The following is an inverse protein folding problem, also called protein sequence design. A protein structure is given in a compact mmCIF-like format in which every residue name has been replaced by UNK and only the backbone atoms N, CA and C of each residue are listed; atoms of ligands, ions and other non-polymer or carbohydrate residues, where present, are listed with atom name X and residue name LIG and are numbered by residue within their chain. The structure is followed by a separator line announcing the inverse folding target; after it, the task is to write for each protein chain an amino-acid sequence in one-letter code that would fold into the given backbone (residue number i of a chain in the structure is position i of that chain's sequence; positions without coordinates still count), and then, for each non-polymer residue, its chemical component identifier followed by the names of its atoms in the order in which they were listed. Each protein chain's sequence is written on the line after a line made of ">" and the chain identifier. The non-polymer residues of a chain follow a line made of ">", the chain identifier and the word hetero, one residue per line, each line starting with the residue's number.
data_IF_885013019163
#
_entry.id   IF_885013019163
#
_cell.length_a   1.000
_cell.length_b   1.000
_cell.length_c   1.000
_cell.angle_alpha   90.00
_cell.angle_beta   90.00
_cell.angle_gamma   90.00
#
_symmetry.space_group_name_H-M   'P 1'
#
loop_
_entity.id
_entity.type
_entity.pdbx_description
1 polymer ?
#
# COMPACT_ATOMS: atom_id res chain seq x y z
N UNK A 1 -36.12 22.60 -33.94
CA UNK A 1 -34.94 21.83 -32.90
C UNK A 1 -34.06 20.80 -33.25
N UNK A 2 -34.70 19.76 -34.42
CA UNK A 2 -34.02 18.75 -34.47
C UNK A 2 -32.86 19.22 -35.27
N UNK A 3 -32.72 19.80 -36.36
CA UNK A 3 -32.24 20.71 -37.32
C UNK A 3 -30.24 20.83 -36.79
N UNK A 4 -30.45 21.76 -35.73
CA UNK A 4 -29.62 22.44 -35.31
C UNK A 4 -28.44 21.18 -34.53
N UNK A 5 -28.92 19.74 -34.12
CA UNK A 5 -27.88 19.15 -33.66
C UNK A 5 -26.83 18.45 -35.22
N UNK A 6 -27.54 18.97 -35.91
CA UNK A 6 -26.39 17.33 -37.23
C UNK A 6 -25.96 18.47 -37.75
N UNK A 7 -25.61 19.66 -37.98
CA UNK A 7 -24.34 20.27 -37.96
C UNK A 7 -22.95 20.42 -37.37
N UNK A 8 -22.77 20.28 -36.03
CA UNK A 8 -21.90 19.81 -35.41
C UNK A 8 -21.17 18.51 -35.81
N UNK A 9 -21.81 17.24 -35.78
CA UNK A 9 -21.81 15.92 -36.14
C UNK A 9 -21.41 16.11 -37.56
N UNK A 10 -21.79 16.87 -38.61
CA UNK A 10 -22.04 16.59 -39.93
C UNK A 10 -20.90 17.36 -40.25
N UNK A 11 -19.80 18.66 -39.72
CA UNK A 11 -18.57 19.12 -39.29
C UNK A 11 -17.42 18.23 -39.16
N UNK A 12 -17.95 17.28 -38.04
CA UNK A 12 -17.01 16.26 -37.57
C UNK A 12 -16.64 15.65 -38.51
N UNK A 13 -17.24 14.61 -39.30
CA UNK A 13 -17.03 13.89 -40.27
C UNK A 13 -16.54 14.92 -41.73
N UNK A 14 -16.83 15.74 -42.04
CA UNK A 14 -16.12 16.90 -42.92
C UNK A 14 -14.84 16.67 -42.97
N UNK A 15 -14.37 17.00 -41.61
CA UNK A 15 -12.54 17.02 -41.72
C UNK A 15 -12.27 15.85 -40.48
N UNK A 16 -12.16 14.50 -40.75
CA UNK A 16 -11.63 13.44 -39.95
C UNK A 16 -10.41 13.48 -39.25
N UNK A 17 -9.76 13.70 -40.15
CA UNK A 17 -8.15 13.97 -39.48
C UNK A 17 -8.17 14.70 -38.34
N UNK A 18 -8.24 15.73 -38.50
CA UNK A 18 -8.59 17.37 -37.18
C UNK A 18 -9.05 16.85 -36.44
N UNK A 19 -10.45 16.26 -36.14
CA UNK A 19 -11.52 16.46 -35.47
C UNK A 19 -10.84 14.47 -34.28
N UNK A 20 -10.29 13.63 -35.52
CA UNK A 20 -9.80 12.73 -34.54
C UNK A 20 -8.79 12.69 -33.33
N UNK A 21 -7.66 13.84 -34.36
CA UNK A 21 -6.62 14.43 -33.62
C UNK A 21 -7.18 15.43 -32.27
N UNK A 22 -7.92 16.18 -32.60
CA UNK A 22 -8.80 16.95 -30.86
C UNK A 22 -9.19 16.18 -30.47
N UNK A 23 -9.85 14.87 -30.99
CA UNK A 23 -10.43 13.86 -29.73
C UNK A 23 -9.47 13.04 -29.18
N UNK A 24 -8.09 12.54 -29.81
CA UNK A 24 -7.03 11.82 -29.25
C UNK A 24 -6.12 12.76 -28.18
N UNK A 25 -6.07 13.80 -28.71
CA UNK A 25 -5.57 14.83 -27.37
C UNK A 25 -5.98 14.74 -25.94
N UNK A 26 -7.94 15.04 -26.43
CA UNK A 26 -8.52 15.14 -25.03
C UNK A 26 -8.71 13.96 -24.36
N UNK A 27 -8.81 12.64 -25.30
CA UNK A 27 -8.80 11.27 -24.53
C UNK A 27 -7.33 11.31 -23.63
N UNK A 28 -6.29 11.55 -24.14
CA UNK A 28 -5.06 11.47 -23.74
C UNK A 28 -4.61 12.70 -22.58
N UNK A 29 -5.31 13.90 -22.40
CA UNK A 29 -5.34 14.48 -21.11
C UNK A 29 -5.89 13.92 -20.08
N UNK A 30 -7.70 13.50 -20.45
CA UNK A 30 -8.57 12.89 -19.49
C UNK A 30 -7.88 11.71 -18.86
N UNK A 31 -6.88 10.93 -19.95
CA UNK A 31 -6.75 9.49 -19.19
C UNK A 31 -5.33 10.05 -18.29
N UNK A 32 -4.59 10.84 -18.24
CA UNK A 32 -3.16 11.01 -17.66
C UNK A 32 -3.84 11.53 -16.41
N UNK A 33 -4.75 12.68 -16.35
CA UNK A 33 -5.47 13.20 -15.07
C UNK A 33 -5.80 12.49 -14.22
N UNK A 34 -6.87 11.10 -14.80
CA UNK A 34 -7.33 10.09 -13.93
C UNK A 34 -6.07 8.98 -13.70
N UNK A 35 -5.36 8.61 -14.05
CA UNK A 35 -4.48 7.42 -14.22
C UNK A 35 -3.48 8.05 -13.34
N UNK A 36 -2.73 9.40 -13.17
CA UNK A 36 -1.76 10.07 -12.60
C UNK A 36 -2.66 10.60 -11.12
N UNK A 37 -4.12 10.94 -11.04
CA UNK A 37 -4.55 11.39 -9.65
C UNK A 37 -4.49 9.92 -9.29
N UNK A 38 -5.22 8.63 -9.71
CA UNK A 38 -5.51 7.37 -9.01
C UNK A 38 -4.36 6.97 -8.31
N UNK A 39 -3.08 7.11 -9.07
CA UNK A 39 -1.59 6.92 -8.69
C UNK A 39 -0.90 7.58 -7.80
N UNK A 40 -1.25 9.00 -7.99
CA UNK A 40 -0.81 9.83 -6.35
C UNK A 40 -1.63 9.52 -5.07
N UNK A 41 -2.93 8.98 -5.46
CA UNK A 41 -3.77 8.85 -4.25
C UNK A 41 -3.24 7.36 -3.95
N UNK A 42 -3.31 6.30 -4.46
CA UNK A 42 -3.14 5.36 -3.90
C UNK A 42 -1.68 4.87 -3.66
N UNK A 43 -0.81 6.06 -3.59
CA UNK A 43 0.67 5.96 -3.41
C UNK A 43 0.03 6.47 -1.66
N UNK A 44 -0.63 8.13 -1.32
CA UNK A 44 -0.52 8.73 -0.35
C UNK A 44 -1.44 7.16 0.78
N UNK A 45 -2.51 6.49 0.23
CA UNK A 45 -3.46 5.22 0.95
C UNK A 45 -2.36 4.43 1.43
N UNK A 46 -1.90 4.01 0.56
CA UNK A 46 -0.78 3.13 1.14
C UNK A 46 0.46 3.22 2.10
N UNK A 47 0.84 4.95 1.84
CA UNK A 47 1.69 5.43 2.82
C UNK A 47 0.65 5.74 4.48
N UNK A 48 -0.08 6.42 4.62
CA UNK A 48 -1.13 6.52 5.88
C UNK A 48 -1.27 5.11 5.86
N UNK A 49 -2.08 3.76 5.74
CA UNK A 49 -1.67 2.32 6.05
C UNK A 49 -0.76 1.50 6.22
N UNK A 50 0.24 2.36 5.97
CA UNK A 50 1.21 1.79 6.66
C UNK A 50 2.00 2.13 8.27
N UNK A 51 1.32 3.84 8.29
CA UNK A 51 1.52 4.67 9.68
C UNK A 51 0.46 4.06 10.74
N UNK A 52 -0.48 3.89 10.00
CA UNK A 52 -1.76 3.15 11.11
C UNK A 52 -1.38 1.62 11.59
N UNK A 53 -0.71 0.96 11.06
CA UNK A 53 -0.65 -0.29 11.01
C UNK A 53 0.58 -0.36 12.19
N UNK A 54 1.61 0.51 12.06
CA UNK A 54 2.52 -0.11 13.15
C UNK A 54 2.07 0.59 14.73
N UNK A 55 0.78 1.01 14.84
CA UNK A 55 0.15 0.84 16.08
C UNK A 55 0.63 2.05 17.27
N UNK A 56 1.95 1.63 17.09
CA UNK A 56 3.23 1.62 18.84
C UNK A 56 3.64 3.31 18.24
N UNK A 57 3.68 4.23 19.70
CA UNK A 57 4.10 5.56 19.29
C UNK A 57 5.77 5.41 19.36
N UNK A 58 6.40 4.24 20.36
CA UNK A 58 7.65 4.25 20.34
C UNK A 58 8.22 2.95 20.14
N UNK A 59 9.14 2.04 19.65
CA UNK A 59 9.79 1.29 19.25
C UNK A 59 10.94 0.92 20.04
N UNK A 60 11.43 0.27 21.06
CA UNK A 60 12.58 -0.08 21.86
C UNK A 60 12.95 -1.21 21.01
N UNK A 61 14.48 -1.14 21.15
CA UNK A 61 15.11 -2.25 20.53
C UNK A 61 16.42 -2.53 20.88
N UNK A 62 17.46 -3.21 21.07
CA UNK A 62 18.68 -3.24 21.25
C UNK A 62 19.68 -2.60 20.58
N UNK A 63 20.68 -1.55 21.21
CA UNK A 63 21.82 -0.55 20.50
C UNK A 63 21.89 -0.95 19.39
N UNK A 64 22.50 -2.47 19.51
CA UNK A 64 23.26 -3.11 18.31
C UNK A 64 22.92 -3.50 16.76
N UNK A 65 21.47 -2.93 17.27
CA UNK A 65 20.12 -3.37 15.92
C UNK A 65 20.01 -2.17 15.19
N UNK A 66 20.36 -0.72 15.70
CA UNK A 66 20.06 0.43 15.49
C UNK A 66 21.84 0.78 14.43
N UNK A 67 22.72 -0.06 14.60
CA UNK A 67 24.11 0.79 14.16
C UNK A 67 24.31 -0.12 12.88
N UNK A 68 23.74 -0.82 12.33
CA UNK A 68 23.91 -2.31 11.99
C UNK A 68 23.01 -1.80 10.41
N UNK A 69 22.26 -0.56 10.52
CA UNK A 69 21.14 0.11 9.20
C UNK A 69 19.88 -1.05 9.10
N UNK A 70 20.00 -2.16 9.97
CA UNK A 70 19.30 -3.56 9.45
C UNK A 70 17.97 -3.00 10.24
N UNK A 71 17.36 -2.06 11.24
CA UNK A 71 16.33 -1.90 12.17
C UNK A 71 15.11 -1.32 10.83
N UNK A 72 15.71 -0.39 10.07
CA UNK A 72 14.58 0.36 9.26
C UNK A 72 14.47 -1.03 7.85
N UNK A 73 15.48 -1.59 7.41
CA UNK A 73 15.05 -2.90 6.60
C UNK A 73 14.37 -3.99 6.91
N UNK A 74 14.33 -4.24 8.31
CA UNK A 74 14.00 -5.38 8.73
C UNK A 74 12.27 -4.69 8.94
N UNK A 75 12.02 -3.58 10.10
CA UNK A 75 10.54 -2.94 10.17
C UNK A 75 9.87 -2.73 9.18
N UNK A 76 10.16 -1.60 8.69
CA UNK A 76 10.04 -1.39 7.16
C UNK A 76 10.02 -1.67 6.00
N UNK A 77 10.80 -2.24 5.53
CA UNK A 77 10.87 -2.87 4.08
C UNK A 77 10.99 -4.62 3.86
N UNK A 78 10.39 -5.04 5.69
CA UNK A 78 10.19 -6.69 5.67
C UNK A 78 11.55 -7.50 4.97
N UNK A 79 12.63 -6.81 4.89
CA UNK A 79 13.65 -7.87 4.62
C UNK A 79 13.51 -8.71 5.98
N UNK A 80 14.56 -10.18 5.94
CA UNK A 80 14.33 -10.98 6.52
C UNK A 80 15.74 -10.68 7.48
N UNK A 81 15.44 -10.47 9.18
CA UNK A 81 16.80 -10.69 9.91
C UNK A 81 16.08 -10.37 11.59
N UNK A 82 16.68 -10.61 12.36
CA UNK A 82 16.89 -10.97 13.43
C UNK A 82 17.79 -10.04 14.79
N UNK A 83 17.13 -9.75 15.89
CA UNK A 83 17.96 -9.23 17.19
C UNK A 83 17.85 -10.06 18.51
N UNK A 84 17.96 -9.48 19.06
CA UNK A 84 17.42 -9.83 20.65
C UNK A 84 18.04 -9.16 21.55
N UNK A 85 17.25 -8.76 23.00
CA UNK A 85 17.83 -8.60 23.86
C UNK A 85 17.08 -8.98 25.22
N UNK A 86 17.91 -9.06 26.38
CA UNK A 86 17.69 -9.76 27.63
C UNK A 86 15.85 -9.51 27.79
N UNK A 87 15.28 -9.97 28.39
CA UNK A 87 14.11 -9.85 28.88
C UNK A 87 13.61 -8.70 30.09
N UNK A 88 14.97 -8.98 30.65
CA UNK A 88 15.03 -8.34 32.53
C UNK A 88 15.08 -6.97 31.40
N UNK A 89 15.67 -6.33 30.50
CA UNK A 89 15.14 -4.68 30.07
C UNK A 89 14.11 -4.55 29.98
N UNK A 90 12.94 -5.50 29.27
CA UNK A 90 11.31 -5.17 29.39
C UNK A 90 10.60 -4.72 30.52
N UNK A 91 11.13 -5.44 31.92
CA UNK A 91 11.08 -5.15 33.40
C UNK A 91 11.25 -3.74 33.74
N UNK A 92 12.76 -3.16 32.86
CA UNK A 92 12.88 -2.02 33.64
C UNK A 92 12.48 -0.64 32.94
N UNK A 93 12.39 -1.11 31.18
CA UNK A 93 11.40 -0.19 30.38
C UNK A 93 10.30 0.09 31.01
N UNK A 94 9.21 -0.98 31.25
CA UNK A 94 7.78 -1.18 31.96
C UNK A 94 7.53 -0.32 33.21
N UNK A 95 8.75 -0.03 33.68
CA UNK A 95 9.32 0.83 35.03
C UNK A 95 8.96 2.41 34.54
N UNK A 96 9.41 2.85 33.73
CA UNK A 96 9.48 4.43 33.18
C UNK A 96 8.20 4.89 33.41
N UNK A 97 8.17 6.27 33.51
CA UNK A 97 6.94 7.03 33.16
C UNK A 97 6.42 7.22 32.02
N UNK A 98 5.05 7.49 32.17
CA UNK A 98 4.67 7.68 31.10
C UNK A 98 4.40 6.43 29.75
N UNK A 99 4.15 5.47 30.31
CA UNK A 99 4.12 3.98 29.53
C UNK A 99 2.24 3.33 29.45
N UNK A 100 1.80 4.01 28.72
CA UNK A 100 0.15 3.67 28.72
C UNK A 100 -0.15 2.19 28.17
N UNK A 101 0.50 1.52 27.41
CA UNK A 101 0.80 0.37 26.48
C UNK A 101 2.01 -0.43 26.65
N UNK A 102 2.47 -1.34 26.54
CA UNK A 102 3.50 -2.07 25.96
C UNK A 102 3.59 -3.66 25.30
N UNK A 103 3.57 -3.69 24.58
CA UNK A 103 3.77 -4.95 23.75
C UNK A 103 5.37 -5.93 23.28
N UNK A 104 5.56 -6.80 23.81
CA UNK A 104 6.94 -7.45 23.37
C UNK A 104 6.64 -8.33 22.21
N UNK A 105 7.22 -7.96 21.07
CA UNK A 105 7.33 -8.38 19.83
C UNK A 105 9.11 -9.81 19.88
N UNK A 106 9.12 -10.76 19.04
CA UNK A 106 10.29 -11.44 18.49
C UNK A 106 10.16 -11.42 16.84
N UNK A 107 11.41 -10.91 16.28
CA UNK A 107 11.49 -11.26 15.22
C UNK A 107 12.76 -12.96 15.24
N UNK A 108 12.48 -13.28 13.70
CA UNK A 108 13.10 -14.99 13.18
C UNK A 108 13.22 -14.78 11.79
N UNK A 109 14.51 -14.64 11.19
CA UNK A 109 14.35 -14.89 9.86
C UNK A 109 14.62 -16.08 9.51
N UNK A 110 13.78 -16.82 8.05
CA UNK A 110 14.05 -18.01 7.53
C UNK A 110 14.81 -18.21 6.50
N UNK A 111 15.59 -18.89 6.28
CA UNK A 111 16.23 -18.77 4.80
C UNK A 111 15.52 -20.07 3.87
N UNK A 112 15.59 -20.39 3.05
CA UNK A 112 15.09 -21.22 1.45
C UNK A 112 16.46 -22.02 1.78
N UNK A 113 16.49 -23.34 2.59
CA UNK A 113 17.35 -24.27 3.18
C UNK A 113 16.40 -25.47 3.76
N UNK A 114 16.98 -26.64 3.15
CA UNK A 114 15.93 -28.00 3.83
C UNK A 114 15.68 -28.18 4.99
N UNK A 115 15.96 -27.15 6.49
CA UNK A 115 15.14 -26.84 7.14
C UNK A 115 13.58 -26.49 6.92
N UNK A 116 13.52 -25.24 5.96
CA UNK A 116 12.42 -24.28 5.95
C UNK A 116 11.80 -24.50 4.50
N UNK A 117 10.51 -24.71 4.68
CA UNK A 117 9.38 -24.59 3.59
C UNK A 117 9.63 -22.65 2.31
N UNK A 118 9.67 -22.02 2.97
CA UNK A 118 9.64 -20.72 2.60
C UNK A 118 11.25 -19.76 3.35
N UNK A 119 11.72 -18.60 2.21
CA UNK A 119 12.26 -17.30 2.98
C UNK A 119 11.33 -16.50 3.53
N UNK A 120 11.15 -16.50 4.68
CA UNK A 120 10.30 -15.48 5.39
C UNK A 120 10.68 -14.44 6.37
N UNK A 121 10.52 -13.91 7.16
CA UNK A 121 10.36 -12.89 8.30
C UNK A 121 8.93 -13.36 8.82
N UNK A 122 9.29 -14.10 9.84
CA UNK A 122 8.89 -14.44 10.99
C UNK A 122 8.68 -13.32 12.61
N UNK A 123 7.20 -12.89 12.77
CA UNK A 123 7.43 -12.24 13.32
C UNK A 123 6.10 -12.85 15.04
N UNK A 124 6.51 -13.34 16.12
CA UNK A 124 5.96 -13.47 17.00
C UNK A 124 5.56 -12.53 17.92
N UNK A 125 4.49 -12.25 18.68
CA UNK A 125 4.06 -11.87 19.40
C UNK A 125 3.03 -12.23 20.83
N UNK A 126 2.91 -11.80 21.83
CA UNK A 126 2.11 -11.93 22.91
C UNK A 126 0.62 -11.85 22.92
N UNK A 127 -0.53 -12.53 22.41
CA UNK A 127 -2.06 -12.10 22.53
C UNK A 127 -2.13 -11.83 23.62
N UNK A 128 -1.71 -11.35 24.72
CA UNK A 128 -2.64 -10.76 25.52
C UNK A 128 -1.94 -9.55 25.46
N UNK A 129 -0.78 -8.87 25.13
CA UNK A 129 -0.42 -7.90 25.52
C UNK A 129 -0.69 -6.87 24.35
N UNK A 130 -0.66 -7.46 23.21
CA UNK A 130 -0.13 -7.35 21.29
C UNK A 130 -1.43 -6.47 21.06
N UNK A 131 -1.23 -4.70 20.75
CA UNK A 131 -2.08 -4.27 20.32
C UNK A 131 -1.80 -3.86 19.21
N UNK A 132 -1.02 -3.86 18.25
CA UNK A 132 -0.41 -3.77 16.69
C UNK A 132 -0.51 -5.00 15.89
N UNK A 133 -0.84 -6.58 16.00
CA UNK A 133 -0.88 -7.60 15.45
C UNK A 133 -2.15 -7.78 15.42
N UNK A 134 -2.62 -8.54 16.91
CA UNK A 134 -3.50 -8.81 17.15
C UNK A 134 -5.10 -8.21 16.62
N UNK A 135 -5.43 -6.87 16.38
CA UNK A 135 -6.41 -6.22 16.64
C UNK A 135 -7.09 -7.03 14.51
N UNK A 136 -5.80 -7.34 13.96
CA UNK A 136 -5.63 -7.42 12.36
C UNK A 136 -6.21 -9.44 12.77
N UNK A 137 -5.64 -9.89 13.11
CA UNK A 137 -5.94 -11.21 12.99
C UNK A 137 -7.31 -11.54 13.29
N UNK A 138 -7.96 -10.86 14.81
CA UNK A 138 -8.72 -10.83 15.42
C UNK A 138 -10.17 -10.67 13.96
N UNK A 139 -10.01 -9.73 13.44
CA UNK A 139 -10.76 -9.30 12.18
C UNK A 139 -10.95 -10.52 11.40
N UNK A 140 -9.80 -11.42 10.86
CA UNK A 140 -9.80 -12.67 10.04
C UNK A 140 -9.80 -13.74 10.04
N UNK A 141 -9.63 -14.08 11.53
CA UNK A 141 -9.47 -15.18 12.38
C UNK A 141 -9.98 -14.78 13.63
N UNK A 142 -11.21 -15.53 14.40
CA UNK A 142 -11.80 -15.20 15.24
C UNK A 142 -11.48 -15.55 16.55
N UNK A 143 -10.42 -17.08 16.48
CA UNK A 143 -9.95 -17.94 17.28
C UNK A 143 -8.69 -17.26 18.16
N UNK A 144 -8.33 -17.91 18.99
CA UNK A 144 -6.84 -17.78 19.41
C UNK A 144 -6.40 -18.78 18.79
N UNK A 145 -4.53 -18.21 19.04
CA UNK A 145 -3.82 -18.37 17.72
C UNK A 145 -3.19 -20.01 18.92
N UNK A 146 -3.34 -21.19 18.76
CA UNK A 146 -2.72 -22.17 19.38
C UNK A 146 -1.16 -22.70 18.84
N UNK A 147 -0.42 -23.43 19.87
CA UNK A 147 0.89 -23.71 19.76
C UNK A 147 0.92 -23.96 18.58
N UNK A 148 2.06 -23.54 17.77
CA UNK A 148 2.61 -23.86 16.50
C UNK A 148 1.09 -23.45 15.13
N UNK A 149 0.31 -23.19 15.21
CA UNK A 149 -0.35 -21.92 14.50
C UNK A 149 0.56 -20.64 13.75
N UNK A 150 0.04 -20.50 12.76
CA UNK A 150 0.74 -19.26 11.72
C UNK A 150 -0.63 -18.75 11.54
N UNK A 151 0.19 -17.58 10.82
CA UNK A 151 -1.09 -17.05 10.41
C UNK A 151 -0.06 -16.43 9.09
N UNK A 152 -0.47 -16.30 7.83
CA UNK A 152 0.28 -16.01 6.76
C UNK A 152 -0.17 -14.41 6.32
N UNK A 153 0.90 -13.84 5.27
CA UNK A 153 0.32 -13.09 4.59
C UNK A 153 -0.34 -13.73 2.53
N UNK A 154 -0.54 -12.46 2.50
CA UNK A 154 -1.26 -12.48 1.06
C UNK A 154 -0.29 -13.33 -0.10
N UNK A 155 0.81 -12.64 0.01
CA UNK A 155 1.54 -13.20 -1.38
C UNK A 155 2.52 -14.40 -1.45
N UNK A 156 2.30 -15.04 0.00
CA UNK A 156 3.00 -16.15 0.52
C UNK A 156 2.34 -17.07 -0.24
N UNK A 157 2.73 -18.21 -0.81
CA UNK A 157 2.29 -19.33 -1.75
C UNK A 157 1.39 -20.47 -0.57
N UNK A 158 0.27 -19.77 0.72
CA UNK A 158 0.15 -20.61 1.01
C UNK A 158 -1.10 -20.45 1.70
N UNK A 159 -2.36 -21.83 1.85
CA UNK A 159 -3.64 -21.66 2.29
C UNK A 159 -3.70 -22.32 3.35
N UNK A 160 -5.12 -21.63 4.20
CA UNK A 160 -5.63 -22.12 5.26
C UNK A 160 -5.56 -23.90 5.36
N UNK A 161 -5.05 -23.95 6.19
CA UNK A 161 -4.85 -25.61 6.98
C UNK A 161 -4.09 -26.18 6.10
N UNK A 162 -2.91 -25.40 5.26
CA UNK A 162 -1.81 -25.93 5.10
C UNK A 162 -0.64 -26.32 6.36
N UNK A 163 0.30 -27.25 6.27
CA UNK A 163 1.53 -27.30 6.88
C UNK A 163 2.59 -26.62 6.39
N UNK A 164 3.43 -25.39 7.02
CA UNK A 164 4.73 -24.93 6.56
C UNK A 164 5.35 -25.20 7.67
N UNK A 165 6.95 -26.17 6.93
CA UNK A 165 7.90 -26.36 8.01
C UNK A 165 8.73 -24.91 8.29
N UNK A 166 8.90 -25.12 9.72
CA UNK A 166 10.44 -23.95 9.59
C UNK A 166 10.81 -24.69 10.48
N UNK A 167 12.53 -24.54 10.68
CA UNK A 167 13.54 -24.73 11.49
C UNK A 167 13.32 -26.70 11.97
N UNK A 168 12.44 -27.59 10.98
CA UNK A 168 12.31 -28.88 11.49
C UNK A 168 11.23 -28.78 11.79
N UNK A 169 10.31 -27.76 12.15
CA UNK A 169 9.32 -27.65 12.95
C UNK A 169 7.98 -27.29 12.57
N UNK A 170 7.01 -28.13 12.18
CA UNK A 170 5.76 -28.30 11.57
C UNK A 170 4.82 -27.11 11.85
N UNK A 171 4.61 -26.19 11.02
CA UNK A 171 3.25 -25.12 11.89
C UNK A 171 2.01 -25.24 11.00
N UNK A 172 1.29 -25.00 11.32
CA UNK A 172 -0.35 -25.14 11.08
C UNK A 172 -0.53 -23.92 10.29
N UNK A 173 -1.14 -23.55 9.09
CA UNK A 173 -1.47 -22.33 9.12
C UNK A 173 -2.99 -22.07 9.20
N UNK A 174 -3.62 -21.37 9.57
CA UNK A 174 -4.67 -21.07 10.90
C UNK A 174 -5.53 -20.08 10.76
N UNK A 175 -4.83 -19.08 9.50
CA UNK A 175 -5.36 -17.62 8.97
C UNK A 175 -4.53 -16.96 7.51
N UNK A 176 -5.23 -16.91 6.67
CA UNK A 176 -4.28 -15.89 5.63
C UNK A 176 -4.73 -14.40 5.69
N UNK A 177 -3.94 -13.18 6.11
CA UNK A 177 -4.34 -12.42 6.07
C UNK A 177 -4.30 -11.43 4.19
N UNK A 178 -5.39 -10.34 4.39
CA UNK A 178 -5.19 -9.74 3.16
C UNK A 178 -3.94 -9.17 2.67
N UNK A 179 -4.31 -8.66 0.87
CA UNK A 179 -2.88 -7.92 1.08
C UNK A 179 -2.87 -6.91 1.85
N UNK A 180 -1.80 -6.02 1.57
CA UNK A 180 -1.41 -4.51 2.14
C UNK A 180 -0.83 -3.73 1.12
N UNK A 181 -0.42 -4.58 -0.09
CA UNK A 181 0.44 -4.02 -0.74
C UNK A 181 2.30 -3.32 -0.71
N UNK A 182 2.30 -3.87 0.51
CA UNK A 182 3.38 -3.48 1.42
C UNK A 182 4.59 -4.99 1.29
N UNK A 183 5.93 -5.22 1.98
CA UNK A 183 7.04 -5.81 1.63
C UNK A 183 6.77 -6.86 2.83
N UNK A 184 5.98 -6.61 3.78
CA UNK A 184 5.25 -6.96 5.21
C UNK A 184 4.02 -8.42 4.11
N UNK A 185 3.60 -8.29 3.34
CA UNK A 185 2.92 -9.35 2.63
C UNK A 185 3.85 -10.56 2.49
N UNK A 186 4.92 -10.94 3.01
CA UNK A 186 5.87 -12.01 3.06
C UNK A 186 6.17 -12.34 4.14
N UNK A 187 5.06 -11.77 5.27
CA UNK A 187 5.71 -12.09 6.72
C UNK A 187 4.53 -12.84 7.57
N UNK A 188 5.27 -13.88 8.01
CA UNK A 188 4.34 -14.82 8.85
C UNK A 188 4.51 -14.58 10.00
N UNK A 189 2.95 -14.46 10.67
CA UNK A 189 2.75 -13.93 12.45
C UNK A 189 2.03 -15.52 12.82
N UNK A 190 3.19 -15.72 14.24
CA UNK A 190 2.78 -16.32 14.99
C UNK A 190 2.55 -15.96 16.61
N UNK A 191 1.98 -17.02 17.84
CA UNK A 191 2.01 -16.32 19.08
C UNK A 191 3.86 -16.54 20.03
N UNK A 192 3.83 -15.89 20.64
CA UNK A 192 4.76 -15.88 21.93
C UNK A 192 5.35 -17.53 21.80
N UNK A 193 4.75 -18.05 22.34
CA UNK A 193 5.21 -19.87 22.57
C UNK A 193 5.79 -20.34 21.24
N UNK A 194 5.16 -20.58 20.37
CA UNK A 194 5.28 -20.57 19.24
C UNK A 194 6.62 -20.44 18.70
N UNK A 195 7.11 -19.00 18.42
CA UNK A 195 8.30 -18.62 18.16
C UNK A 195 9.37 -18.31 18.94
N UNK A 196 9.64 -18.36 20.71
CA UNK A 196 10.33 -19.39 21.30
C UNK A 196 10.54 -20.30 21.07
N UNK A 197 9.87 -21.69 20.42
CA UNK A 197 10.29 -22.77 20.09
C UNK A 197 10.74 -23.00 18.81
N UNK A 198 10.41 -22.02 17.96
CA UNK A 198 11.30 -22.00 16.46
C UNK A 198 12.72 -21.36 17.01
N UNK A 199 12.59 -20.28 17.51
CA UNK A 199 14.49 -19.72 17.98
C UNK A 199 14.99 -20.97 18.92
N UNK A 200 14.20 -22.00 19.69
CA UNK A 200 15.43 -22.92 20.58
C UNK A 200 15.70 -23.89 18.84
N UNK A 201 14.79 -24.04 18.15
CA UNK A 201 14.51 -25.49 17.14
C UNK A 201 16.24 -24.63 16.21
N UNK A 202 15.51 -23.53 15.60
CA UNK A 202 17.19 -22.88 15.36
C UNK A 202 18.52 -23.16 15.91
N UNK A 203 18.46 -22.95 17.05
CA UNK A 203 19.77 -23.32 17.53
C UNK A 203 20.14 -24.28 17.71
N UNK A 204 19.09 -25.79 17.85
CA UNK A 204 19.77 -26.61 18.07
C UNK A 204 20.00 -27.15 16.87
N UNK A 205 20.04 -26.56 15.42
CA UNK A 205 20.23 -26.81 14.61
C UNK A 205 21.58 -26.32 13.88
N UNK A 206 21.87 -25.11 14.90
CA UNK A 206 23.29 -24.06 14.56
C UNK A 206 22.76 -23.17 13.28
N UNK A 207 21.76 -22.63 13.11
CA UNK A 207 21.28 -21.86 12.40
C UNK A 207 20.41 -20.41 12.32
N UNK A 208 21.14 -20.09 13.74
CA UNK A 208 21.05 -18.82 14.68
C UNK A 208 21.93 -18.28 14.93
N UNK A 209 22.51 -16.86 14.47
CA UNK A 209 23.79 -16.18 14.62
C UNK A 209 24.23 -16.25 15.95
N UNK A 210 22.92 -15.79 16.85
CA UNK A 210 23.00 -15.63 18.62
C UNK A 210 23.10 -16.94 19.20
N UNK A 211 24.16 -18.07 19.02
CA UNK A 211 23.99 -19.05 19.80
C UNK A 211 24.14 -19.51 21.16
N UNK A 212 24.63 -17.69 21.93
CA UNK A 212 24.23 -17.88 23.72
C UNK A 212 23.38 -17.52 24.32
N UNK A 213 21.89 -17.78 23.59
CA UNK A 213 20.43 -16.95 23.76
C UNK A 213 19.90 -18.07 24.70
N UNK A 214 19.07 -17.48 25.42
CA UNK A 214 18.00 -18.33 26.15
C UNK A 214 16.49 -18.08 25.52
N UNK A 215 16.16 -18.90 25.04
CA UNK A 215 14.50 -18.32 24.14
C UNK A 215 13.70 -17.64 25.24
N UNK A 216 13.57 -18.26 26.30
CA UNK A 216 12.77 -18.10 27.35
C UNK A 216 12.83 -16.56 27.64
N UNK A 217 14.06 -15.82 27.63
CA UNK A 217 14.72 -14.76 28.56
C UNK A 217 14.89 -13.78 27.66
N UNK A 218 14.91 -13.72 26.08
CA UNK A 218 14.91 -12.36 25.01
C UNK A 218 13.58 -12.50 24.65
N UNK A 219 13.62 -11.20 24.15
CA UNK A 219 12.71 -10.47 22.96
C UNK A 219 13.29 -9.82 22.05
N UNK A 220 12.83 -9.37 21.20
CA UNK A 220 13.57 -8.44 20.19
C UNK A 220 13.32 -7.08 19.99
N UNK A 221 11.83 -6.59 20.27
CA UNK A 221 11.73 -5.35 20.66
C UNK A 221 10.05 -5.25 21.44
N UNK A 222 10.13 -4.23 22.01
CA UNK A 222 9.20 -3.47 23.19
C UNK A 222 8.48 -2.39 22.40
N UNK A 223 6.87 -2.66 21.94
CA UNK A 223 6.28 -1.59 21.36
C UNK A 223 5.61 -0.92 22.57
N UNK A 224 5.71 0.38 22.32
CA UNK A 224 4.83 1.11 23.20
C UNK A 224 3.81 2.25 22.56
N UNK A 225 2.96 2.23 23.53
CA UNK A 225 1.78 3.40 23.20
C UNK A 225 1.85 4.56 24.65
N UNK A 226 2.32 5.85 24.61
CA UNK A 226 2.52 6.50 25.28
C UNK A 226 1.40 7.53 25.71
N UNK A 227 1.35 6.67 27.74
CA UNK A 227 -0.08 7.52 28.14
C UNK A 227 -0.78 8.65 27.96
N UNK A 228 -1.55 8.92 27.74
CA UNK A 228 -2.21 9.99 28.28
C UNK A 228 -1.76 11.51 28.60
N UNK A 229 -1.26 12.60 28.84
CA UNK A 229 -0.30 13.92 29.04
C UNK A 229 1.07 13.37 29.59
N UNK A 230 1.15 12.66 29.02
CA UNK A 230 2.67 12.70 28.60
C UNK A 230 3.21 12.68 26.93
N UNK A 231 4.45 13.52 26.77
CA UNK A 231 4.97 13.41 25.31
C UNK A 231 5.84 12.08 24.63
N UNK A 232 5.57 11.92 23.53
CA UNK A 232 6.31 10.80 23.06
C UNK A 232 7.73 11.01 23.45
N UNK A 233 8.51 12.28 23.26
CA UNK A 233 9.83 12.79 23.25
C UNK A 233 10.13 12.61 24.85
N UNK A 234 9.28 12.63 25.95
CA UNK A 234 9.51 12.69 27.22
C UNK A 234 9.74 11.30 27.62
N UNK A 235 8.96 10.35 27.43
CA UNK A 235 9.31 9.05 27.58
C UNK A 235 10.60 8.64 26.53
N UNK A 236 10.46 8.91 25.72
CA UNK A 236 11.85 8.32 24.71
C UNK A 236 12.96 8.63 25.21
N UNK A 237 13.02 9.62 25.72
CA UNK A 237 14.29 10.20 26.43
C UNK A 237 14.23 9.53 27.78
N UNK A 238 13.26 9.10 28.64
CA UNK A 238 13.48 8.67 29.82
C UNK A 238 14.33 7.51 29.81
N UNK A 239 13.35 6.59 28.76
CA UNK A 239 13.90 4.90 28.49
C UNK A 239 15.35 5.48 28.14
N UNK A 240 15.89 5.95 27.16
CA UNK A 240 17.21 6.43 26.54
C UNK A 240 18.29 6.41 27.73
N UNK A 241 17.78 7.21 28.82
CA UNK A 241 18.45 7.80 29.56
C UNK A 241 18.71 6.94 31.28
N UNK A 242 17.45 5.82 31.09
CA UNK A 242 17.74 4.92 32.07
C UNK A 242 17.99 3.51 32.42
N UNK A 243 17.31 2.90 30.40
CA UNK A 243 17.62 1.78 30.17
C UNK A 243 19.10 1.54 29.48
N UNK A 244 20.12 1.05 29.83
CA UNK A 244 21.48 0.68 28.96
C UNK A 244 21.19 -0.43 28.15
N UNK A 245 22.01 -0.20 27.20
CA UNK A 245 21.74 -0.97 26.05
C UNK A 245 21.03 -0.98 24.93
N UNK A 246 20.09 -0.45 25.13
CA UNK A 246 18.38 -0.10 24.61
C UNK A 246 18.61 1.02 23.50
N UNK A 247 17.74 1.25 22.28
CA UNK A 247 17.66 2.39 21.63
C UNK A 247 16.25 2.75 21.50
N UNK A 248 15.45 3.75 22.07
CA UNK A 248 13.99 4.62 21.77
C UNK A 248 14.12 4.54 20.85
N UNK A 249 13.25 4.25 20.00
CA UNK A 249 12.86 4.93 18.21
C UNK A 249 11.51 5.73 18.26
N UNK A 250 11.34 6.57 18.07
CA UNK A 250 9.77 6.92 17.61
C UNK A 250 9.20 6.15 16.14
N UNK A 251 8.39 5.87 16.37
CA UNK A 251 7.99 4.45 15.28
C UNK A 251 7.35 5.91 14.14
N UNK A 252 6.89 6.77 14.46
CA UNK A 252 6.55 7.70 13.20
C UNK A 252 7.87 8.51 12.52
N UNK A 253 8.91 8.76 13.11
CA UNK A 253 10.51 9.18 12.27
C UNK A 253 10.86 8.35 11.77
N UNK A 254 10.82 6.92 11.93
CA UNK A 254 11.63 5.68 11.27
C UNK A 254 10.61 5.47 10.03
N UNK A 255 9.00 6.18 9.78
CA UNK A 255 8.16 6.16 8.54
C UNK A 255 8.45 7.71 8.24
N UNK A 256 8.80 8.34 8.92
CA UNK A 256 8.54 9.83 8.11
C UNK A 256 9.72 10.27 6.72
N UNK A 257 10.86 9.20 8.04
CA UNK A 257 12.27 9.02 6.49
C UNK A 257 11.77 8.96 5.59
N UNK A 258 11.01 7.53 5.14
CA UNK A 258 10.25 6.78 3.79
C UNK A 258 8.70 7.95 3.50
N UNK A 259 7.99 8.73 4.24
CA UNK A 259 7.21 8.39 3.67
C UNK A 259 7.60 10.44 3.14
N UNK A 260 8.43 11.14 3.46
CA UNK A 260 9.29 12.45 3.24
C UNK A 260 10.10 12.28 1.44
N UNK A 261 10.69 11.22 1.77
CA UNK A 261 10.47 10.48 0.65
C UNK A 261 9.62 10.84 -0.68
N UNK A 262 8.45 9.71 -0.42
CA UNK A 262 7.73 9.63 -1.28
C UNK A 262 6.66 10.58 -1.34
N UNK A 263 6.38 11.58 -0.09
CA UNK A 263 6.05 12.70 -0.43
C UNK A 263 6.57 14.21 -1.28
N UNK A 264 7.62 13.91 -1.46
CA UNK A 264 8.89 14.53 -2.55
C UNK A 264 8.48 13.56 -4.45
N UNK A 265 8.21 12.51 -4.05
CA UNK A 265 7.67 11.61 -5.22
C UNK A 265 6.82 12.31 -5.50
N UNK A 266 5.81 12.25 -4.81
CA UNK A 266 4.38 12.38 -4.97
C UNK A 266 4.31 13.69 -5.63
N UNK A 267 4.44 15.28 -4.61
CA UNK A 267 4.87 16.83 -4.97
C UNK A 267 5.21 17.10 -6.54
N UNK A 268 6.54 16.04 -7.17
CA UNK A 268 6.95 16.08 -8.50
C UNK A 268 5.71 15.47 -9.30
N UNK A 269 5.56 14.46 -8.71
CA UNK A 269 4.46 13.43 -10.16
C UNK A 269 3.39 14.56 -10.05
N UNK A 270 2.88 14.77 -8.92
CA UNK A 270 2.05 16.33 -8.68
C UNK A 270 1.54 17.38 -9.83
N UNK A 271 3.32 18.05 -9.48
CA UNK A 271 3.62 19.15 -10.51
C UNK A 271 3.65 18.75 -11.62
N UNK A 272 4.36 17.31 -12.17
CA UNK A 272 4.56 17.31 -13.89
C UNK A 272 3.05 16.78 -14.58
N UNK A 273 1.70 16.32 -13.88
CA UNK A 273 0.88 15.85 -14.44
C UNK A 273 -0.05 17.10 -14.62
N UNK A 274 0.36 18.18 -13.41
CA UNK A 274 -0.14 19.57 -13.79
C UNK A 274 0.55 20.26 -15.34
N UNK A 275 1.90 20.28 -14.93
CA UNK A 275 2.29 20.69 -16.13
C UNK A 275 1.67 20.13 -17.21
N UNK A 276 1.82 18.71 -17.75
CA UNK A 276 1.31 18.18 -18.75
C UNK A 276 -0.02 18.69 -19.04
N UNK A 277 -0.87 18.93 -17.99
CA UNK A 277 -2.36 19.25 -18.37
C UNK A 277 -2.54 20.83 -18.71
N UNK A 278 -1.63 21.44 -18.17
CA UNK A 278 -1.51 23.03 -18.78
C UNK A 278 -1.29 23.29 -20.30
N UNK A 279 0.12 22.20 -20.45
CA UNK A 279 0.15 22.40 -22.15
C UNK A 279 -0.60 21.63 -22.53
N UNK A 280 -1.20 20.46 -22.45
CA UNK A 280 -2.27 20.11 -23.04
C UNK A 280 -3.47 20.80 -23.77
N UNK A 281 -3.74 21.88 -22.44
CA UNK A 281 -4.66 22.49 -22.55
C UNK A 281 -4.14 23.41 -23.12
N UNK A 282 -3.09 24.19 -23.84
CA UNK A 282 -2.47 25.23 -24.37
C UNK A 282 -2.65 24.89 -26.12
N UNK A 283 -2.08 23.61 -25.75
CA UNK A 283 -2.42 22.52 -27.59
C UNK A 283 -3.59 22.58 -27.87
N UNK A 284 -4.47 22.18 -26.70
CA UNK A 284 -6.07 22.30 -27.19
C UNK A 284 -6.30 23.58 -27.52
N UNK A 285 -6.58 24.56 -27.09
CA UNK A 285 -6.46 26.00 -27.61
C UNK A 285 -5.81 26.38 -28.55
N UNK A 286 -4.77 26.18 -28.88
CA UNK A 286 -4.47 26.19 -30.60
C UNK A 286 -4.76 25.16 -31.48
N UNK A 287 -5.17 24.36 -31.33
CA UNK A 287 -5.55 23.39 -32.24
C UNK A 287 -7.48 23.75 -32.75
N UNK A 288 -8.05 24.31 -31.55
CA UNK A 288 -9.59 24.85 -32.02
C UNK A 288 -9.25 26.28 -32.19
N UNK A 289 -8.29 27.18 -31.98
CA UNK A 289 -8.05 28.34 -33.21
C UNK A 289 -7.70 28.30 -34.31
N UNK A 290 -6.72 27.03 -34.45
CA UNK A 290 -6.35 26.83 -36.19
C UNK A 290 -7.87 26.62 -37.09
N UNK A 291 -8.54 25.53 -35.89
CA UNK A 291 -9.86 25.15 -36.34
C UNK A 291 -10.54 26.27 -36.82
N UNK A 292 -11.00 27.24 -35.77
CA UNK A 292 -11.39 28.15 -36.39
C UNK A 292 -11.29 28.99 -37.73
N UNK A 293 -10.31 29.30 -37.77
CA UNK A 293 -9.24 30.19 -38.34
C UNK A 293 -9.71 29.59 -40.55
N UNK A 294 -9.15 28.21 -40.19
CA UNK A 294 -9.21 27.23 -41.47
C UNK A 294 -10.87 27.69 -42.17
N UNK A 295 -11.87 27.37 -41.24
CA UNK A 295 -13.17 27.68 -41.48
C UNK A 295 -13.87 28.70 -41.59
N UNK A 296 -12.68 30.52 -41.69
CA UNK A 296 -13.43 31.50 -41.85
C UNK A 296 -13.95 31.84 -43.10
N UNK A 297 -13.73 31.28 -44.24
CA UNK A 297 -14.54 31.22 -45.53
C UNK A 297 -15.82 30.60 -45.72
N UNK A 298 -15.91 29.88 -44.51
CA UNK A 298 -17.66 28.54 -44.27
C UNK A 298 -18.20 29.97 -43.69
N UNK A 299 -18.07 30.55 -43.04
CA UNK A 299 -18.54 31.50 -41.68
C UNK A 299 -18.82 32.92 -42.36
N UNK A 300 -17.92 33.14 -43.48
CA UNK A 300 -18.44 34.43 -44.56
C UNK A 300 -19.48 34.29 -44.44
N UNK A 301 -19.20 33.02 -45.78
CA UNK A 301 -20.60 32.53 -46.52
C UNK A 301 -22.25 32.80 -45.57
N UNK A 302 -22.10 31.86 -44.67
CA UNK A 302 -23.03 32.06 -43.70
C UNK A 302 -23.92 32.94 -43.29
N UNK A 303 -22.62 34.26 -42.72
CA UNK A 303 -22.94 35.39 -42.65
C UNK A 303 -23.82 36.42 -43.57
N UNK A 304 -22.92 36.09 -44.82
CA UNK A 304 -23.87 36.55 -46.07
C UNK A 304 -25.29 36.38 -46.13
N UNK A 305 -25.46 34.66 -45.81
CA UNK A 305 -26.70 34.29 -45.96
C UNK A 305 -27.61 34.72 -44.45
N UNK A 306 -26.82 35.67 -43.37
CA UNK A 306 -28.24 36.05 -42.54
C UNK A 306 -27.61 35.58 -41.31
N UNK A 307 -26.43 34.52 -40.78
CA UNK A 307 -26.34 33.48 -40.01
C UNK A 307 -25.88 34.67 -39.23
N UNK A 308 -26.29 34.67 -37.51
CA UNK A 308 -25.85 35.77 -36.39
C UNK A 308 -24.43 35.86 -35.67
N UNK A 309 -23.93 36.52 -35.38
CA UNK A 309 -22.35 35.96 -34.67
C UNK A 309 -22.87 34.55 -33.75
N UNK A 310 -23.56 35.23 -32.88
CA UNK A 310 -24.29 34.02 -31.67
C UNK A 310 -23.94 32.43 -32.43
N UNK A 311 -25.06 32.21 -33.44
CA UNK A 311 -25.31 31.29 -34.06
C UNK A 311 -23.92 30.66 -34.37
N UNK A 312 -22.90 31.24 -35.18
CA UNK A 312 -21.55 30.19 -35.10
C UNK A 312 -20.91 30.03 -34.38
N UNK A 313 -20.71 30.94 -33.29
CA UNK A 313 -20.10 30.88 -31.85
C UNK A 313 -20.86 29.59 -31.25
N UNK A 314 -22.19 29.46 -31.55
CA UNK A 314 -22.65 28.38 -30.03
C UNK A 314 -22.69 26.93 -31.34
N UNK A 315 -22.02 27.22 -32.72
CA UNK A 315 -21.85 26.12 -33.18
C UNK A 315 -20.58 25.43 -32.97
N UNK A 316 -19.41 26.38 -32.44
CA UNK A 316 -18.20 26.03 -31.97
C UNK A 316 -17.99 25.53 -31.23
N UNK A 317 -19.11 26.05 -30.02
CA UNK A 317 -18.68 25.31 -28.63
C UNK A 317 -19.23 24.03 -28.65
N UNK A 318 -20.78 23.84 -29.85
CA UNK A 318 -20.90 22.84 -29.50
C UNK A 318 -20.08 21.48 -30.00
N UNK A 319 -19.48 22.25 -31.22
CA UNK A 319 -18.86 20.86 -31.63
C UNK A 319 -17.47 20.73 -30.28
N UNK A 320 -16.92 21.63 -29.86
CA UNK A 320 -15.90 21.68 -29.07
C UNK A 320 -16.88 20.87 -27.33
N UNK A 321 -17.73 21.07 -26.92
CA UNK A 321 -17.89 20.18 -26.21
C UNK A 321 -18.58 18.90 -26.55
N UNK A 322 -18.91 18.44 -27.65
CA UNK A 322 -18.92 16.96 -28.32
C UNK A 322 -17.34 16.16 -28.35
N UNK A 323 -16.32 17.00 -28.79
CA UNK A 323 -15.13 16.34 -28.79
C UNK A 323 -14.99 16.40 -27.15
N UNK A 324 -15.13 17.69 -26.11
CA UNK A 324 -14.40 17.17 -25.02
C UNK A 324 -15.10 15.74 -24.18
N UNK A 325 -16.77 15.91 -24.29
CA UNK A 325 -17.52 15.04 -23.76
C UNK A 325 -17.20 13.53 -24.46
N UNK A 326 -17.12 13.05 -25.78
CA UNK A 326 -16.68 11.84 -25.90
C UNK A 326 -15.11 11.68 -25.95
N UNK A 327 -14.07 12.14 -25.70
CA UNK A 327 -12.82 12.61 -25.07
C UNK A 327 -12.56 12.28 -23.86
N UNK A 328 -13.22 12.61 -22.49
CA UNK A 328 -13.18 12.66 -21.74
C UNK A 328 -13.91 11.45 -20.99
N UNK A 329 -14.90 11.13 -21.55
CA UNK A 329 -15.66 9.61 -21.60
C UNK A 329 -14.55 8.31 -21.82
N UNK A 330 -14.13 8.66 -23.19
CA UNK A 330 -13.23 7.09 -23.56
C UNK A 330 -11.87 7.52 -22.80
N UNK A 331 -11.56 8.57 -22.38
CA UNK A 331 -10.24 8.79 -21.80
C UNK A 331 -10.24 8.05 -20.34
N UNK A 332 -11.25 8.35 -19.34
CA UNK A 332 -11.69 7.83 -17.93
C UNK A 332 -11.91 6.61 -18.01
N UNK A 333 -12.47 5.84 -19.02
CA UNK A 333 -12.97 4.65 -19.49
C UNK A 333 -11.70 3.81 -19.75
N UNK A 334 -10.41 4.27 -20.31
CA UNK A 334 -9.64 3.74 -20.88
C UNK A 334 -8.40 3.82 -19.58
N UNK A 335 -8.65 4.90 -18.86
CA UNK A 335 -8.06 5.41 -17.15
C UNK A 335 -8.45 4.04 -16.50
N UNK A 336 -9.20 3.70 -15.90
CA UNK A 336 -9.97 2.81 -15.32
C UNK A 336 -9.92 1.83 -15.63
N UNK A 337 -9.80 1.01 -16.88
CA UNK A 337 -9.29 0.21 -17.42
C UNK A 337 -7.79 -0.48 -17.57
N UNK A 338 -6.64 0.17 -17.46
CA UNK A 338 -5.55 0.56 -16.75
C UNK A 338 -5.66 -0.14 -15.03
N UNK A 339 -6.65 0.39 -14.73
CA UNK A 339 -6.81 -0.66 -13.15
C UNK A 339 -7.09 -1.46 -13.00
N UNK A 340 -7.89 -2.20 -13.83
CA UNK A 340 -8.65 -3.78 -13.96
C UNK A 340 -7.38 -4.73 -13.54
N UNK A 341 -5.79 -4.31 -14.03
CA UNK A 341 -4.99 -5.52 -13.77
C UNK A 341 -4.31 -6.05 -12.62
N UNK A 342 -4.97 -4.67 -11.74
CA UNK A 342 -4.40 -4.32 -10.34
C UNK A 342 -5.25 -4.76 -9.49
N UNK A 343 -6.67 -4.61 -9.66
CA UNK A 343 -7.74 -4.83 -8.98
C UNK A 343 -8.26 -6.27 -8.63
N UNK A 344 -8.17 -6.89 -10.15
CA UNK A 344 -8.49 -8.27 -11.21
C UNK A 344 -8.23 -9.48 -10.02
N UNK A 345 -7.06 -9.61 -9.38
CA UNK A 345 -6.42 -10.59 -8.04
C UNK A 345 -7.54 -10.33 -7.04
N UNK A 346 -7.88 -9.33 -6.62
CA UNK A 346 -9.05 -9.49 -5.71
C UNK A 346 -10.33 -10.11 -6.12
N UNK A 347 -11.02 -9.68 -7.06
CA UNK A 347 -12.12 -10.11 -7.32
C UNK A 347 -12.16 -11.67 -7.93
N UNK A 348 -11.22 -11.48 -8.78
CA UNK A 348 -11.73 -13.33 -9.41
C UNK A 348 -11.42 -14.21 -8.04
N UNK A 349 -10.72 -14.09 -7.08
CA UNK A 349 -10.43 -15.10 -6.26
C UNK A 349 -12.01 -15.52 -4.95
N UNK A 350 -12.61 -14.38 -5.06
CA UNK A 350 -14.26 -14.06 -4.46
C UNK A 350 -15.05 -15.11 -5.18
N UNK A 351 -14.95 -15.20 -6.70
CA UNK A 351 -15.69 -15.97 -7.50
C UNK A 351 -15.58 -17.18 -7.81
N UNK A 352 -14.48 -17.65 -7.89
CA UNK A 352 -14.02 -19.46 -7.80
C UNK A 352 -14.09 -19.87 -6.45
N UNK A 353 -14.01 -19.64 -5.51
CA UNK A 353 -14.20 -20.26 -4.88
C UNK A 353 -15.54 -20.33 -4.03
N UNK A 354 -16.49 -19.50 -4.57
CA UNK A 354 -17.88 -20.29 -4.29
C UNK A 354 -18.23 -21.00 -5.28
N UNK A 355 -17.80 -20.74 -6.42
CA UNK A 355 -18.19 -21.97 -7.75
C UNK A 355 -17.57 -23.20 -7.72
N UNK A 356 -16.46 -23.32 -6.87
CA UNK A 356 -16.05 -24.62 -6.65
C UNK A 356 -16.81 -25.35 -5.56
N UNK A 357 -17.41 -24.68 -4.41
CA UNK A 357 -17.73 -25.09 -3.08
C UNK A 357 -19.25 -25.03 -3.59
N UNK A 358 -19.55 -24.76 -4.35
CA UNK A 358 -21.34 -25.48 -5.06
C UNK A 358 -20.95 -26.31 -5.82
N UNK A 359 -20.19 -26.85 -6.55
CA UNK A 359 -20.12 -28.03 -7.42
C UNK A 359 -20.10 -29.12 -6.58
N UNK A 360 -19.15 -29.33 -5.11
CA UNK A 360 -19.04 -30.52 -4.15
C UNK A 360 -20.11 -30.96 -3.43
N UNK A 361 -21.54 -30.06 -3.07
CA UNK A 361 -22.59 -30.06 -2.45
C UNK A 361 -23.31 -30.95 -3.24
N UNK A 362 -23.42 -30.63 -4.69
CA UNK A 362 -24.53 -31.42 -5.85
C UNK A 362 -23.95 -33.00 -6.05
N UNK A 363 -23.36 -33.39 -6.11
CA UNK A 363 -22.36 -34.70 -5.92
C UNK A 363 -22.08 -35.84 -4.66
N UNK A 364 -22.73 -35.59 -3.73
CA UNK A 364 -22.54 -36.19 -2.98
C UNK A 364 -24.53 -36.63 -1.88
#
# INVERSE_FOLDING_TARGET
>A
MKQQINLPLKNLKGKPVRSAMLLLLTVLLSFVILAGSLTVSSLRTGLFSLQSRLGADIMVVPYEATTKSSLENIVLQGNTGYFYMDSKRCEKILNCEGIGQASTQFFLATASSGCCSLPVQIIGFDPATDFTVQPWIRRSYGEALQKYDIVVRHDLNAFVGDTLKFYGTECRVAAKLDQTGTSFDTTVFTNAETIKALIRSSLDLNMNDFQNIDPEKVVSCVLINVADGYSVEEVLNDINIHVKKVKAVRTKEMISGISESLRGISDITGLLIGGIWLFGLLILFLMFTMSVNERKKEFAVLRVMGASRRMLSAVVMKEALLIGLAGGLTGTALGLLTLLPFHIPCLNRSWSCRFFCRMRCTLS
#
